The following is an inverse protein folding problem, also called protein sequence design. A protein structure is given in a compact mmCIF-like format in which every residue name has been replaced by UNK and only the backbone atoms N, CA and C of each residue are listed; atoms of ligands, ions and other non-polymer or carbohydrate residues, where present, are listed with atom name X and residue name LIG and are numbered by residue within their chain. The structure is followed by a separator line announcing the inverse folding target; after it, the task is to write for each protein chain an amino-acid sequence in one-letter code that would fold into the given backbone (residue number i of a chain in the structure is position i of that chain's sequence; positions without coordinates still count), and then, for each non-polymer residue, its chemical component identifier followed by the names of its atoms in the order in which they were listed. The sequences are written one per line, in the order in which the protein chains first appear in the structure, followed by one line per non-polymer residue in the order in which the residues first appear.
data_IF_540395937798
#
_entry.id   IF_540395937798
#
_cell.length_a   1.000
_cell.length_b   1.000
_cell.length_c   1.000
_cell.angle_alpha   90.00
_cell.angle_beta   90.00
_cell.angle_gamma   90.00
#
_symmetry.space_group_name_H-M   'P 1'
#
loop_
_entity.id
_entity.type
_entity.pdbx_description
1 polymer ?
#
# COMPACT_ATOMS: atom_id res chain seq x y z
N UNK A 1 1.42 -5.20 -17.63
CA UNK A 1 0.90 -4.98 -16.13
C UNK A 1 -0.10 -3.37 -17.27
N UNK A 2 -0.85 -3.00 -16.76
CA UNK A 2 -1.78 -1.90 -17.87
C UNK A 2 -2.05 -0.96 -16.83
N UNK A 3 -1.88 0.44 -16.98
CA UNK A 3 -2.60 1.18 -15.95
C UNK A 3 -3.23 2.44 -16.95
N UNK A 4 -4.73 2.55 -16.38
CA UNK A 4 -5.37 3.38 -17.58
C UNK A 4 -5.93 4.67 -16.92
N UNK A 5 -5.67 5.76 -17.57
CA UNK A 5 -6.71 7.01 -16.99
C UNK A 5 -7.57 7.18 -17.77
N UNK A 6 -9.00 6.64 -16.96
CA UNK A 6 -10.19 6.96 -17.53
C UNK A 6 -10.38 7.99 -17.38
N UNK A 7 -9.72 9.11 -17.39
CA UNK A 7 -10.08 10.44 -17.56
C UNK A 7 -9.54 11.62 -19.10
N UNK A 8 -8.05 10.96 -19.50
CA UNK A 8 -7.91 11.19 -20.87
C UNK A 8 -7.61 9.79 -21.49
N UNK A 9 -8.30 8.95 -20.96
CA UNK A 9 -7.78 7.30 -22.22
C UNK A 9 -6.06 7.33 -22.20
N UNK A 10 -5.60 8.29 -21.55
CA UNK A 10 -4.11 7.43 -21.40
C UNK A 10 -4.02 6.15 -21.57
N UNK A 11 -3.08 5.06 -22.13
CA UNK A 11 -2.93 3.87 -21.53
C UNK A 11 -1.24 4.27 -21.48
N UNK A 12 -0.91 3.36 -20.10
CA UNK A 12 0.70 3.02 -19.87
C UNK A 12 0.50 1.30 -19.29
N UNK A 13 1.39 0.88 -20.82
CA UNK A 13 1.66 -0.68 -20.97
C UNK A 13 3.66 -0.80 -20.19
N UNK A 14 3.30 -1.72 -18.92
CA UNK A 14 4.67 -2.20 -18.39
C UNK A 14 4.37 -3.84 -18.81
N UNK A 15 5.72 -3.90 -19.09
CA UNK A 15 6.52 -5.39 -19.38
C UNK A 15 7.28 -5.58 -18.30
N UNK A 16 7.40 -6.35 -17.59
CA UNK A 16 8.14 -7.02 -16.75
C UNK A 16 8.96 -8.12 -17.46
N UNK A 17 10.36 -8.59 -17.76
CA UNK A 17 11.16 -9.28 -18.02
C UNK A 17 11.55 -9.97 -16.83
N UNK A 18 10.96 -11.56 -17.25
CA UNK A 18 11.34 -13.28 -16.07
C UNK A 18 12.68 -13.10 -16.48
N UNK A 19 13.38 -12.76 -15.16
CA UNK A 19 15.03 -13.62 -15.09
C UNK A 19 15.22 -14.93 -15.93
N UNK A 20 16.26 -14.88 -16.38
CA UNK A 20 16.67 -16.19 -17.03
C UNK A 20 18.12 -16.31 -16.43
N UNK A 21 18.98 -17.13 -16.10
CA UNK A 21 20.23 -17.19 -15.46
C UNK A 21 20.96 -17.66 -16.84
N UNK A 22 20.94 -17.95 -18.03
CA UNK A 22 21.15 -18.00 -18.90
C UNK A 22 21.16 -17.05 -20.03
N UNK A 23 20.83 -16.01 -19.84
CA UNK A 23 19.75 -14.60 -20.82
C UNK A 23 21.17 -13.36 -20.47
N UNK A 24 21.49 -12.81 -21.25
CA UNK A 24 22.35 -11.50 -21.30
C UNK A 24 21.75 -10.43 -20.50
N UNK A 25 20.43 -10.44 -20.69
CA UNK A 25 19.38 -9.48 -20.57
C UNK A 25 19.78 -8.87 -19.12
N UNK A 26 19.42 -7.93 -19.03
CA UNK A 26 19.60 -6.91 -17.30
C UNK A 26 18.48 -8.23 -16.77
N UNK A 27 18.90 -8.15 -15.32
CA UNK A 27 18.33 -8.89 -14.42
C UNK A 27 16.68 -7.56 -13.91
N UNK A 28 15.23 -8.05 -13.73
CA UNK A 28 14.72 -7.36 -13.29
C UNK A 28 14.21 -5.93 -14.12
N UNK A 29 14.94 -6.24 -15.15
CA UNK A 29 14.40 -5.44 -16.26
C UNK A 29 12.80 -4.98 -16.70
N UNK A 30 12.51 -3.99 -16.68
CA UNK A 30 11.00 -3.42 -17.08
C UNK A 30 10.85 -2.71 -18.16
N UNK A 31 9.84 -2.48 -19.31
CA UNK A 31 10.05 -1.61 -19.94
C UNK A 31 8.94 -1.14 -19.90
N UNK A 32 8.14 0.59 -20.53
CA UNK A 32 6.69 0.83 -20.45
C UNK A 32 7.32 1.80 -22.14
N UNK A 33 5.29 1.56 -22.43
CA UNK A 33 4.95 3.09 -23.22
C UNK A 33 3.67 3.21 -22.71
N UNK A 34 4.04 4.80 -22.65
CA UNK A 34 2.48 5.23 -22.48
C UNK A 34 2.33 5.87 -23.99
N UNK A 35 0.74 5.32 -24.02
CA UNK A 35 -0.12 5.99 -25.18
C UNK A 35 -1.19 6.81 -25.12
N UNK A 36 -1.66 8.19 -25.71
CA UNK A 36 -2.23 8.37 -25.52
C UNK A 36 -3.98 8.01 -25.86
N UNK A 37 -4.88 8.76 -26.28
CA UNK A 37 -5.83 8.31 -26.60
C UNK A 37 -5.90 7.61 -27.94
N UNK A 38 -5.43 8.37 -29.04
CA UNK A 38 -5.30 8.12 -30.10
C UNK A 38 -4.14 7.18 -30.09
N UNK A 39 -3.71 6.58 -28.94
CA UNK A 39 -2.70 5.17 -29.22
C UNK A 39 -1.62 5.53 -29.58
N UNK A 40 -0.91 6.94 -30.11
CA UNK A 40 0.38 7.24 -30.40
C UNK A 40 1.43 7.28 -29.07
N UNK A 41 2.59 6.45 -28.91
CA UNK A 41 3.33 6.39 -28.33
C UNK A 41 4.04 8.11 -27.98
N UNK A 42 3.45 8.93 -26.67
CA UNK A 42 3.96 9.87 -26.07
C UNK A 42 5.66 9.53 -25.36
N UNK A 43 5.41 8.70 -24.73
CA UNK A 43 6.68 8.38 -23.73
C UNK A 43 7.00 6.87 -23.52
N UNK A 44 8.10 6.91 -23.28
CA UNK A 44 8.75 5.35 -22.77
C UNK A 44 9.41 5.31 -21.51
N UNK A 45 9.36 4.43 -21.18
CA UNK A 45 10.14 3.90 -19.67
C UNK A 45 10.78 2.54 -19.80
N UNK A 46 11.47 2.89 -19.22
CA UNK A 46 12.62 1.77 -18.76
C UNK A 46 14.00 2.05 -18.06
N UNK A 47 14.25 0.29 -17.33
CA UNK A 47 14.87 0.37 -16.07
C UNK A 47 14.96 -1.09 -15.29
N UNK A 48 14.47 -1.00 -13.96
CA UNK A 48 14.72 -2.11 -13.23
C UNK A 48 14.07 -1.99 -12.18
N UNK A 49 12.85 -2.72 -11.56
CA UNK A 49 12.17 -2.29 -10.63
C UNK A 49 12.57 -2.68 -9.23
N UNK A 50 14.38 -2.93 -9.22
CA UNK A 50 14.96 -3.26 -7.89
C UNK A 50 16.10 -2.15 -8.20
N UNK A 51 15.89 -1.07 -9.07
CA UNK A 51 17.22 -0.24 -9.15
C UNK A 51 16.24 1.22 -9.36
N UNK A 52 16.44 1.50 -10.68
CA UNK A 52 15.78 2.66 -10.84
C UNK A 52 14.98 2.34 -12.22
N UNK A 53 14.04 3.53 -12.72
CA UNK A 53 12.89 3.76 -13.76
C UNK A 53 13.02 5.07 -14.25
N UNK A 54 13.82 5.26 -15.50
CA UNK A 54 13.74 6.48 -16.46
C UNK A 54 12.71 6.39 -17.39
N UNK A 55 12.36 7.47 -17.65
CA UNK A 55 11.30 8.08 -18.68
C UNK A 55 11.40 9.28 -19.54
N UNK A 56 11.26 8.99 -21.05
CA UNK A 56 11.64 10.30 -22.06
C UNK A 56 10.16 10.46 -23.09
N UNK A 57 9.72 11.54 -23.61
CA UNK A 57 9.46 11.47 -24.82
C UNK A 57 9.73 10.51 -25.59
N UNK A 58 8.85 10.23 -26.80
CA UNK A 58 8.81 9.71 -28.28
C UNK A 58 9.64 10.82 -29.22
N UNK A 59 10.61 10.29 -29.32
CA UNK A 59 10.40 11.85 -30.98
C UNK A 59 10.59 10.67 -32.25
N UNK A 60 9.75 11.20 -33.31
CA UNK A 60 9.12 10.60 -34.25
C UNK A 60 10.42 10.83 -35.12
N UNK A 61 11.39 10.15 -35.25
CA UNK A 61 12.04 10.50 -36.78
C UNK A 61 12.25 8.90 -37.35
N UNK A 62 11.94 8.89 -38.45
CA UNK A 62 11.23 8.07 -39.29
C UNK A 62 12.45 6.85 -39.21
N UNK A 63 12.15 5.51 -38.73
CA UNK A 63 12.45 4.57 -38.55
C UNK A 63 13.27 3.92 -37.31
N UNK A 64 13.25 5.05 -36.39
CA UNK A 64 14.43 4.57 -35.30
C UNK A 64 13.38 5.40 -34.25
N UNK A 65 12.84 4.47 -32.87
CA UNK A 65 12.68 5.39 -31.95
C UNK A 65 13.79 5.74 -31.12
N UNK A 66 14.25 6.76 -31.14
CA UNK A 66 15.53 7.55 -30.73
C UNK A 66 14.73 8.17 -29.37
N UNK A 67 15.29 7.24 -27.83
CA UNK A 67 15.35 8.25 -26.96
C UNK A 67 16.00 9.28 -26.51
N UNK A 68 16.01 10.54 -26.75
CA UNK A 68 16.66 11.51 -26.06
C UNK A 68 16.11 11.98 -25.00
N UNK A 69 16.84 12.32 -24.02
CA UNK A 69 16.38 13.28 -22.70
C UNK A 69 15.91 11.89 -21.82
N UNK A 70 15.99 10.71 -21.70
CA UNK A 70 15.71 10.13 -20.56
C UNK A 70 16.09 10.98 -19.48
N UNK A 71 14.82 10.76 -18.00
CA UNK A 71 15.20 11.33 -16.65
C UNK A 71 14.49 9.97 -16.44
N UNK A 72 15.54 10.09 -14.91
CA UNK A 72 14.74 9.59 -13.82
C UNK A 72 13.35 9.67 -12.75
N UNK A 73 12.84 9.07 -13.03
CA UNK A 73 11.20 9.10 -12.85
C UNK A 73 11.33 8.45 -10.98
N UNK A 74 12.21 7.72 -11.11
CA UNK A 74 12.12 6.70 -9.66
C UNK A 74 13.29 6.09 -9.37
N UNK A 75 13.85 6.13 -8.48
CA UNK A 75 14.70 5.49 -8.07
C UNK A 75 14.53 4.58 -6.55
N UNK A 76 15.30 3.37 -6.26
CA UNK A 76 15.55 2.99 -4.72
C UNK A 76 15.84 3.71 -4.25
N UNK A 77 15.51 3.85 -2.94
CA UNK A 77 15.96 3.92 -1.73
C UNK A 77 16.81 2.63 -0.77
N UNK A 78 17.97 3.12 -0.74
CA UNK A 78 19.02 2.05 -0.58
C UNK A 78 18.47 1.85 1.05
N UNK A 79 18.34 0.47 1.97
CA UNK A 79 18.03 -0.09 3.29
C UNK A 79 19.32 0.81 3.92
N UNK A 80 18.88 0.78 4.92
CA UNK A 80 20.13 1.18 6.62
C UNK A 80 21.59 0.38 6.31
N UNK A 81 22.27 0.74 6.64
CA UNK A 81 23.71 -1.10 6.93
C UNK A 81 23.38 -1.79 8.30
N UNK A 82 23.42 -3.23 8.30
CA UNK A 82 23.20 -4.11 8.65
C UNK A 82 22.01 -4.41 8.35
N UNK A 83 21.22 -4.13 6.95
CA UNK A 83 19.86 -4.85 6.95
C UNK A 83 19.74 -6.14 6.79
N UNK A 84 20.74 -7.18 6.99
CA UNK A 84 20.43 -8.76 7.34
C UNK A 84 20.40 -9.32 8.42
N UNK A 85 20.49 -8.00 9.94
CA UNK A 85 20.17 -8.41 10.64
C UNK A 85 18.62 -7.84 10.92
N UNK A 86 18.10 -7.35 10.20
CA UNK A 86 16.65 -6.75 10.06
C UNK A 86 16.05 -6.92 9.01
N UNK A 87 16.25 -8.82 8.56
CA UNK A 87 15.22 -9.27 7.60
C UNK A 87 15.18 -8.27 6.56
N UNK A 88 16.23 -8.06 6.07
CA UNK A 88 16.57 -7.13 4.56
C UNK A 88 15.40 -5.70 4.49
N UNK A 89 14.73 -5.21 5.81
CA UNK A 89 14.04 -4.23 5.59
C UNK A 89 14.22 -3.10 5.07
N UNK A 90 13.13 -2.18 4.39
CA UNK A 90 13.44 -0.68 4.20
C UNK A 90 13.32 -0.03 4.90
N UNK A 91 13.72 1.24 5.25
CA UNK A 91 13.43 2.00 5.99
C UNK A 91 11.72 2.42 6.59
N UNK A 92 11.30 2.38 5.49
CA UNK A 92 9.92 2.15 5.61
C UNK A 92 9.35 1.61 6.28
N UNK A 93 9.73 0.31 5.84
CA UNK A 93 9.28 -1.41 6.46
C UNK A 93 9.07 -1.43 7.93
N UNK A 94 10.90 -0.67 8.83
CA UNK A 94 11.07 -0.75 9.96
C UNK A 94 9.89 0.60 10.72
N UNK A 95 9.40 1.29 9.76
CA UNK A 95 8.29 2.16 10.73
C UNK A 95 7.54 2.16 10.84
N UNK A 96 6.85 0.86 10.10
CA UNK A 96 5.09 0.42 9.90
C UNK A 96 4.83 -0.17 11.08
N UNK A 97 5.84 -0.64 11.84
CA UNK A 97 5.32 -1.18 13.30
C UNK A 97 6.38 -0.54 14.75
N UNK A 98 6.75 1.20 13.91
CA UNK A 98 7.18 1.90 15.52
C UNK A 98 5.50 2.03 16.32
N UNK A 99 5.92 1.97 17.42
CA UNK A 99 4.65 1.89 18.40
C UNK A 99 4.38 3.74 18.27
N UNK A 100 2.95 3.50 17.62
CA UNK A 100 1.74 5.03 18.21
C UNK A 100 1.17 5.29 19.39
N UNK A 101 0.86 6.25 20.08
CA UNK A 101 -0.48 6.52 21.15
C UNK A 101 -1.72 6.23 19.91
N UNK A 102 -2.66 6.23 20.77
CA UNK A 102 -4.14 6.53 20.08
C UNK A 102 -4.77 5.54 19.02
N UNK A 103 -3.81 4.31 18.84
CA UNK A 103 -4.16 3.34 17.90
C UNK A 103 -5.45 2.65 18.27
N UNK A 104 -6.10 1.75 17.09
CA UNK A 104 -7.28 1.17 17.78
C UNK A 104 -6.87 -0.03 18.35
N UNK A 105 -7.35 -0.88 19.37
CA UNK A 105 -7.38 -2.10 20.08
C UNK A 105 -6.49 -2.80 19.21
N UNK A 106 -7.29 -3.31 17.74
CA UNK A 106 -7.34 -4.22 16.17
C UNK A 106 -5.65 -3.84 15.84
N UNK A 107 -5.08 -2.26 15.94
CA UNK A 107 -4.40 -1.92 15.12
C UNK A 107 -2.93 -2.81 15.62
N UNK A 108 -2.37 -3.68 14.39
CA UNK A 108 -1.45 -4.55 14.25
C UNK A 108 -0.06 -4.26 14.97
N UNK A 109 -0.12 -3.12 15.60
CA UNK A 109 1.22 -2.65 16.80
C UNK A 109 1.10 -2.70 18.13
N UNK A 110 -0.47 -3.56 18.32
CA UNK A 110 -0.45 -4.05 19.26
C UNK A 110 -0.80 -5.27 19.81
N UNK A 111 -0.17 -6.02 18.44
CA UNK A 111 0.12 -7.64 17.87
C UNK A 111 1.10 -8.27 19.21
N UNK A 112 0.83 -8.64 20.19
CA UNK A 112 1.98 -9.41 20.95
C UNK A 112 2.72 -10.39 20.88
N UNK A 113 2.37 -11.24 19.87
CA UNK A 113 3.64 -12.19 19.05
C UNK A 113 4.60 -11.32 18.60
N UNK A 114 4.06 -10.33 17.45
CA UNK A 114 4.87 -9.46 16.82
C UNK A 114 5.90 -8.47 17.46
N UNK A 115 5.28 -7.94 18.80
CA UNK A 115 6.07 -6.97 19.41
C UNK A 115 7.45 -7.78 19.93
N UNK A 116 6.82 -9.11 20.81
CA UNK A 116 7.58 -10.17 21.32
C UNK A 116 8.88 -10.59 20.25
N UNK A 117 8.43 -11.14 19.03
CA UNK A 117 9.12 -11.34 18.38
C UNK A 117 10.21 -10.18 17.63
N UNK A 118 9.99 -8.91 17.66
CA UNK A 118 10.85 -7.99 17.54
C UNK A 118 11.73 -7.35 18.21
N UNK A 119 11.14 -7.52 19.75
CA UNK A 119 12.48 -7.58 20.39
C UNK A 119 13.05 -9.39 20.65
N UNK A 120 13.22 -9.73 19.76
CA UNK A 120 14.50 -11.35 20.07
C UNK A 120 13.39 -12.31 21.10
N UNK A 121 12.18 -12.43 21.66
CA UNK A 121 11.53 -12.73 22.25
C UNK A 121 10.95 -14.32 21.80
N UNK A 122 11.58 -15.05 21.05
CA UNK A 122 10.93 -15.60 19.92
C UNK A 122 10.20 -16.92 21.01
N UNK A 123 10.92 -17.32 22.23
CA UNK A 123 9.65 -18.64 22.76
C UNK A 123 8.59 -18.27 23.11
N UNK A 124 8.35 -17.00 23.79
CA UNK A 124 7.06 -16.11 24.06
C UNK A 124 6.31 -15.74 22.82
N UNK A 125 7.09 -15.18 21.82
CA UNK A 125 6.05 -14.82 20.73
C UNK A 125 4.64 -16.42 19.95
N UNK A 126 5.90 -17.23 19.92
CA UNK A 126 5.43 -18.77 19.36
C UNK A 126 4.13 -18.76 20.42
N UNK A 127 4.35 -18.80 21.87
CA UNK A 127 3.00 -19.09 22.54
C UNK A 127 2.13 -18.32 22.25
N UNK A 128 1.89 -16.75 22.03
CA UNK A 128 1.16 -15.98 22.30
C UNK A 128 0.44 -16.23 20.31
N UNK A 129 1.54 -16.35 19.19
CA UNK A 129 0.75 -16.68 17.97
C UNK A 129 -0.10 -18.10 18.36
N UNK A 130 -0.01 -19.23 19.24
CA UNK A 130 -0.74 -20.14 19.14
C UNK A 130 -1.79 -19.79 20.02
N UNK A 131 -2.00 -18.79 21.20
CA UNK A 131 -2.85 -18.55 21.75
C UNK A 131 -4.14 -17.50 20.70
N UNK A 132 -3.20 -16.54 20.08
CA UNK A 132 -4.24 -15.76 19.47
C UNK A 132 -4.73 -16.66 18.57
N UNK A 133 -4.27 -17.30 17.99
CA UNK A 133 -4.78 -18.28 16.37
C UNK A 133 -5.53 -19.30 16.90
N UNK A 134 -5.84 -19.67 17.94
CA UNK A 134 -6.69 -20.42 18.88
C UNK A 134 -8.02 -19.78 19.42
N UNK A 135 -7.65 -18.48 19.61
CA UNK A 135 -8.58 -17.83 19.57
C UNK A 135 -9.54 -17.33 18.69
N UNK A 136 -9.19 -16.97 18.14
CA UNK A 136 -9.61 -16.78 16.25
C UNK A 136 -10.36 -17.97 15.72
N UNK A 137 -9.92 -18.79 16.24
CA UNK A 137 -10.37 -20.10 15.35
C UNK A 137 -11.23 -20.88 16.61
N UNK A 138 -11.26 -20.22 17.59
CA UNK A 138 -12.78 -20.73 18.48
C UNK A 138 -13.91 -19.62 18.40
N UNK A 139 -13.51 -18.63 18.20
CA UNK A 139 -14.73 -17.28 17.80
C UNK A 139 -15.18 -17.89 16.42
N UNK A 140 -14.45 -18.12 15.67
CA UNK A 140 -15.22 -18.56 14.37
C UNK A 140 -15.93 -19.67 14.52
N UNK A 141 -15.63 -20.95 15.18
CA UNK A 141 -16.43 -21.83 15.40
C UNK A 141 -17.72 -21.42 16.04
N UNK A 142 -17.80 -20.55 17.12
CA UNK A 142 -18.87 -20.09 17.80
C UNK A 142 -19.77 -19.16 16.81
N UNK A 143 -19.10 -18.77 15.78
CA UNK A 143 -20.07 -17.81 14.65
C UNK A 143 -20.70 -18.52 13.77
N UNK A 144 -20.14 -19.39 13.22
CA UNK A 144 -20.73 -21.12 12.56
C UNK A 144 -21.64 -21.56 13.08
N UNK A 145 -21.30 -21.92 14.38
CA UNK A 145 -22.28 -22.58 15.47
C UNK A 145 -23.79 -22.09 15.79
N UNK A 146 -23.37 -20.85 16.02
CA UNK A 146 -24.84 -19.67 15.90
C UNK A 146 -25.48 -19.31 14.72
N UNK A 147 -24.32 -19.02 13.32
CA UNK A 147 -25.16 -18.40 12.31
C UNK A 147 -25.61 -19.52 11.92
N UNK A 148 -27.59 -19.11 11.84
CA UNK A 148 -28.53 -20.14 10.79
C UNK A 148 -28.27 -19.82 9.72
N UNK A 149 -27.06 -19.46 8.99
CA UNK A 149 -27.04 -18.80 7.72
C UNK A 149 -27.19 -17.57 7.21
N UNK A 150 -27.67 -16.70 8.73
CA UNK A 150 -28.34 -15.50 8.34
C UNK A 150 -27.32 -14.14 8.93
N UNK A 151 -26.23 -14.45 9.58
CA UNK A 151 -25.60 -13.45 9.73
C UNK A 151 -23.60 -13.34 9.80
N UNK A 152 -23.38 -13.47 8.88
CA UNK A 152 -22.06 -13.28 8.21
C UNK A 152 -20.96 -12.39 8.98
N UNK A 153 -19.71 -13.15 9.43
CA UNK A 153 -18.43 -11.84 9.55
C UNK A 153 -18.85 -10.52 8.75
N UNK A 154 -19.00 -9.37 9.58
CA UNK A 154 -18.78 -8.29 8.52
C UNK A 154 -17.81 -7.37 9.04
N UNK A 155 -16.88 -7.10 8.50
CA UNK A 155 -16.26 -5.79 8.43
C UNK A 155 -16.68 -4.79 9.01
N UNK A 156 -15.44 -4.37 10.18
CA UNK A 156 -16.25 -2.97 11.21
C UNK A 156 -15.78 -2.07 10.20
N UNK A 157 -14.79 -1.53 9.48
CA UNK A 157 -14.22 -0.79 8.80
C UNK A 157 -14.04 -0.19 7.42
N UNK A 158 -14.56 -1.60 6.51
CA UNK A 158 -15.11 -1.43 5.84
C UNK A 158 -16.52 -1.86 5.01
N UNK A 159 -16.78 -0.88 4.12
CA UNK A 159 -18.73 -1.55 3.47
C UNK A 159 -18.14 -2.17 1.97
N UNK A 160 -18.58 -2.98 1.74
CA UNK A 160 -19.13 -3.48 0.06
C UNK A 160 -19.22 -2.24 -1.09
N UNK A 161 -19.13 -1.30 -1.67
CA UNK A 161 -19.21 -0.71 -2.57
C UNK A 161 -18.95 -0.59 -4.47
N UNK A 162 -19.94 -0.34 -5.36
CA UNK A 162 -19.98 -0.67 -6.04
C UNK A 162 -19.52 0.20 -6.84
N UNK A 163 -17.78 0.23 -7.91
CA UNK A 163 -17.42 1.14 -8.26
C UNK A 163 -18.17 1.34 -9.94
N UNK A 164 -18.68 2.38 -10.35
CA UNK A 164 -19.41 2.17 -11.80
C UNK A 164 -18.49 2.29 -12.80
N UNK A 165 -16.98 3.06 -12.27
CA UNK A 165 -15.78 2.78 -13.37
C UNK A 165 -15.22 1.83 -14.13
N UNK A 166 -15.20 1.35 -12.66
CA UNK A 166 -14.31 -0.06 -13.31
C UNK A 166 -15.01 -1.36 -13.16
N UNK A 167 -16.47 -1.36 -12.81
CA UNK A 167 -17.38 -2.25 -12.35
C UNK A 167 -17.21 -3.53 -11.54
N UNK A 168 -16.72 -3.35 -10.61
CA UNK A 168 -16.27 -4.31 -9.82
C UNK A 168 -16.70 -3.45 -8.02
N UNK A 169 -16.82 -4.53 -7.35
CA UNK A 169 -17.28 -4.49 -5.72
C UNK A 169 -15.61 -4.01 -4.59
N UNK A 170 -15.60 -2.64 -4.22
CA UNK A 170 -14.49 -2.65 -3.60
C UNK A 170 -15.03 -2.78 -2.08
N UNK A 171 -13.97 -3.21 -0.85
CA UNK A 171 -14.27 -2.40 0.82
C UNK A 171 -14.07 -1.33 0.79
N UNK A 172 -14.62 -0.40 0.91
CA UNK A 172 -14.07 1.25 0.88
C UNK A 172 -14.51 1.85 2.70
N UNK A 173 -13.33 2.11 3.07
CA UNK A 173 -12.78 2.00 4.40
C UNK A 173 -13.50 3.52 4.78
N UNK A 174 -14.13 3.32 6.29
CA UNK A 174 -14.64 4.72 6.69
C UNK A 174 -13.86 4.71 8.33
N UNK A 175 -13.07 4.18 8.58
CA UNK A 175 -12.00 4.31 9.74
C UNK A 175 -12.00 5.87 10.36
N UNK A 176 -11.43 6.35 9.44
CA UNK A 176 -11.13 8.17 9.91
C UNK A 176 -12.58 9.03 10.41
N UNK A 177 -13.49 8.74 9.68
CA UNK A 177 -14.53 8.77 10.07
C UNK A 177 -15.47 8.55 10.87
N UNK A 178 -14.91 7.38 11.52
CA UNK A 178 -15.71 6.78 12.54
C UNK A 178 -14.80 6.91 14.05
N UNK A 179 -13.52 6.51 14.14
CA UNK A 179 -12.60 7.48 15.04
C UNK A 179 -13.09 8.60 15.34
N UNK A 180 -13.82 9.74 14.43
CA UNK A 180 -13.92 10.98 15.22
C UNK A 180 -15.66 11.10 15.95
N UNK A 181 -16.34 9.65 16.36
CA UNK A 181 -17.87 10.04 16.26
C UNK A 181 -17.75 9.05 17.78
N UNK A 182 -16.50 8.17 18.06
CA UNK A 182 -16.94 7.33 18.68
C UNK A 182 -16.18 7.48 20.36
N UNK A 183 -16.05 7.25 21.21
CA UNK A 183 -15.49 6.84 22.67
C UNK A 183 -15.14 5.29 21.97
N UNK A 184 -14.12 4.74 22.87
CA UNK A 184 -13.99 3.44 22.05
C UNK A 184 -15.12 2.37 22.91
N UNK A 185 -16.19 2.59 23.30
CA UNK A 185 -16.63 1.75 24.50
C UNK A 185 -17.69 0.20 23.61
N UNK A 186 -17.23 0.09 22.72
CA UNK A 186 -17.55 -1.19 21.97
C UNK A 186 -16.87 -2.08 21.32
N UNK A 187 -15.84 -1.98 22.27
CA UNK A 187 -14.69 -2.94 21.78
C UNK A 187 -14.64 -4.52 22.84
N UNK A 188 -15.38 -4.75 23.08
CA UNK A 188 -15.89 -5.89 24.04
C UNK A 188 -15.21 -7.10 24.39
N UNK A 189 -13.67 -7.65 22.93
CA UNK A 189 -13.00 -8.73 23.04
C UNK A 189 -11.65 -7.94 23.31
N UNK A 190 -11.52 -6.42 23.62
CA UNK A 190 -9.88 -6.47 24.18
C UNK A 190 -10.33 -5.48 25.55
N UNK A 191 -10.74 -5.79 26.43
CA UNK A 191 -10.59 -5.08 27.54
C UNK A 191 -9.13 -4.16 28.12
N UNK A 192 -9.10 -3.04 27.83
CA UNK A 192 -8.27 -2.78 28.79
C UNK A 192 -8.77 -0.72 28.86
N UNK A 193 -8.92 -0.45 30.09
CA UNK A 193 -8.55 0.49 31.30
C UNK A 193 -8.90 1.96 30.07
N UNK A 194 -9.72 2.51 30.75
CA UNK A 194 -10.23 4.07 30.53
C UNK A 194 -8.72 4.92 30.43
N UNK A 195 -8.35 5.66 29.75
CA UNK A 195 -8.08 7.28 30.26
C UNK A 195 -9.21 7.79 28.79
N UNK A 196 -9.30 9.05 30.06
CA UNK A 196 -9.81 10.61 28.94
C UNK A 196 -8.79 11.31 28.99
N UNK A 197 -8.35 11.91 27.37
CA UNK A 197 -8.12 12.87 26.87
C UNK A 197 -8.43 13.60 25.60
N UNK A 198 -8.57 14.63 25.94
CA UNK A 198 -9.54 15.82 24.37
C UNK A 198 -7.99 16.08 23.88
N UNK A 199 -8.13 16.04 22.60
CA UNK A 199 -7.17 17.17 22.15
C UNK A 199 -7.49 16.88 20.12
N UNK A 200 -7.37 18.22 19.76
CA UNK A 200 -7.49 18.32 18.31
C UNK A 200 -6.27 18.58 17.48
N UNK A 201 -6.49 17.07 16.46
CA UNK A 201 -5.67 17.06 15.70
C UNK A 201 -6.09 16.97 14.15
N UNK A 202 -5.40 17.82 13.46
CA UNK A 202 -5.97 17.91 11.66
C UNK A 202 -5.38 17.05 10.98
N UNK A 203 -5.79 16.25 10.09
CA UNK A 203 -5.21 14.85 9.00
C UNK A 203 -5.14 16.15 7.62
N UNK A 204 -3.89 15.84 6.93
CA UNK A 204 -3.47 16.31 5.76
C UNK A 204 -3.67 15.32 4.61
N UNK A 205 -4.48 15.15 4.05
CA UNK A 205 -3.95 14.51 2.84
C UNK A 205 -3.32 14.48 1.62
N UNK A 206 -2.17 13.66 1.44
CA UNK A 206 -1.08 14.08 0.57
C UNK A 206 -1.66 13.30 -1.20
N UNK A 207 -2.06 14.05 -2.08
CA UNK A 207 -2.06 14.08 -3.11
C UNK A 207 -0.79 14.25 -4.36
N UNK A 208 -0.48 13.28 -4.86
CA UNK A 208 0.69 13.67 -6.09
C UNK A 208 0.08 13.39 -7.74
N UNK A 209 -0.62 14.91 -7.64
CA UNK A 209 -1.14 15.44 -9.16
C UNK A 209 -0.08 15.52 -10.43
N UNK A 210 0.22 15.79 -11.24
CA UNK A 210 1.21 15.52 -12.47
C UNK A 210 0.50 16.17 -13.38
N UNK A 211 1.18 17.39 -13.47
CA UNK A 211 0.22 18.47 -14.70
C UNK A 211 0.94 18.11 -15.67
N UNK A 212 0.54 18.49 -16.72
CA UNK A 212 0.38 18.39 -18.39
C UNK A 212 1.85 19.32 -19.02
N UNK A 213 2.78 20.49 -17.90
CA UNK A 213 3.64 21.39 -17.88
C UNK A 213 5.06 20.36 -17.22
N UNK A 214 4.88 19.49 -16.97
CA UNK A 214 6.24 18.69 -15.98
C UNK A 214 6.88 19.60 -15.05
N UNK A 215 6.38 20.13 -14.48
CA UNK A 215 6.47 20.63 -13.55
C UNK A 215 5.80 19.60 -12.22
N UNK A 216 6.79 19.10 -10.94
CA UNK A 216 6.17 18.34 -10.20
C UNK A 216 6.15 19.68 -8.91
N UNK A 217 4.79 20.16 -8.76
CA UNK A 217 4.70 21.00 -7.77
C UNK A 217 3.52 20.45 -6.45
N UNK A 218 4.24 20.24 -5.16
CA UNK A 218 3.10 19.62 -4.35
C UNK A 218 2.18 21.04 -3.65
N UNK A 219 1.27 20.39 -4.14
CA UNK A 219 -0.16 21.19 -3.70
C UNK A 219 -0.42 21.11 -2.10
N UNK A 220 -0.26 21.40 -1.10
CA UNK A 220 -1.04 21.92 -0.06
C UNK A 220 -2.22 22.06 -0.01
N UNK A 221 -3.42 21.53 -0.37
CA UNK A 221 -4.46 21.78 -0.37
C UNK A 221 -5.04 22.12 1.19
N UNK A 222 -5.11 23.06 1.62
CA UNK A 222 -5.94 23.42 2.98
C UNK A 222 -7.31 23.30 2.74
N UNK A 223 -8.12 22.99 3.08
CA UNK A 223 -9.62 22.81 3.18
C UNK A 223 -9.88 23.24 4.70
N UNK A 224 -10.42 24.52 4.81
CA UNK A 224 -10.57 24.90 6.09
C UNK A 224 -12.40 24.26 6.54
#
# INVERSE_FOLDING_TARGET
MEIINHTTNDVCKLKFFQYSYFAKDVPHKVTGVITDSNSEARWVLSGTWTGKIEGGPVESNHHHMETHNMKVLWQRKMPPPFLEQMYNFTELAIELNEFEPDVAPTDTRRRPDQRLMEDGRWDEANQEKLRLEEKQRQARKIRESHSTGHDPYRSKWFTKQFDPMTKASYDFGQYYSRVRIFEYNDYSDVKLLKFNIYGPTKLANWFISINQDGKCDNYFANIH
#
